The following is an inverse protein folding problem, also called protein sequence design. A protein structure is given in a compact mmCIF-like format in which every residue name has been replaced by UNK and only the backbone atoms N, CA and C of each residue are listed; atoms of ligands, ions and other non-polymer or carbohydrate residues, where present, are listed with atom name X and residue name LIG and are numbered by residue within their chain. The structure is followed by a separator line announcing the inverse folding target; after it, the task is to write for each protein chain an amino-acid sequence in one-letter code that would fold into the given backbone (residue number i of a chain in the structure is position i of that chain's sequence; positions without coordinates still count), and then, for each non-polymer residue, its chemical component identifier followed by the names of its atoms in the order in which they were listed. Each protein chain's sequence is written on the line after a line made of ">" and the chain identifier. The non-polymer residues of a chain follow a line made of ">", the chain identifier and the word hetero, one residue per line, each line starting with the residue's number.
data_IF_049284985564
#
_entry.id   IF_049284985564
#
_cell.length_a   1.000
_cell.length_b   1.000
_cell.length_c   1.000
_cell.angle_alpha   90.00
_cell.angle_beta   90.00
_cell.angle_gamma   90.00
#
_symmetry.space_group_name_H-M   'P 1'
#
loop_
_entity.id
_entity.type
_entity.pdbx_description
1 polymer ?
#
# COMPACT_ATOMS: atom_id res chain seq x y z
N UNK A 1 1.27 18.76 7.68
CA UNK A 1 1.75 18.24 7.39
C UNK A 1 2.72 19.40 6.14
N UNK A 2 2.30 19.97 5.46
CA UNK A 2 2.63 21.15 4.98
C UNK A 2 4.23 21.76 6.09
N UNK A 3 3.77 22.02 7.28
CA UNK A 3 4.73 23.14 8.16
C UNK A 3 5.88 22.43 8.31
N UNK A 4 5.27 20.86 8.60
CA UNK A 4 6.67 19.92 8.67
C UNK A 4 7.52 18.93 7.62
N UNK A 5 7.19 19.30 6.65
CA UNK A 5 7.53 18.97 5.23
C UNK A 5 7.35 17.65 5.24
N UNK A 6 6.47 16.99 5.60
CA UNK A 6 6.50 15.67 5.53
C UNK A 6 6.18 14.59 4.07
N UNK A 7 7.19 14.33 4.03
CA UNK A 7 7.25 13.30 2.10
C UNK A 7 6.62 12.17 2.25
N UNK A 8 6.57 11.10 3.59
CA UNK A 8 5.47 9.88 3.21
C UNK A 8 4.64 10.27 4.92
N UNK A 9 3.95 8.77 4.41
CA UNK A 9 2.58 8.72 5.50
C UNK A 9 2.09 7.97 5.84
N UNK A 10 2.43 6.93 6.70
CA UNK A 10 1.87 5.70 7.07
C UNK A 10 0.30 5.85 7.62
N UNK A 11 -0.56 4.76 7.24
CA UNK A 11 -1.95 5.31 7.41
C UNK A 11 -2.90 3.90 7.40
N UNK A 12 -3.65 3.89 8.44
CA UNK A 12 -4.79 3.04 7.88
C UNK A 12 -6.45 3.69 7.44
N UNK A 13 -7.11 3.01 6.88
CA UNK A 13 -8.50 3.60 6.69
C UNK A 13 -8.67 4.46 7.24
N UNK A 14 -9.33 4.73 8.68
CA UNK A 14 -9.68 5.73 9.25
C UNK A 14 -8.60 6.93 8.72
N UNK A 15 -8.01 6.93 9.51
CA UNK A 15 -7.21 8.12 9.33
C UNK A 15 -6.65 8.59 7.38
N UNK A 16 -6.63 7.83 6.58
CA UNK A 16 -6.92 8.68 5.07
C UNK A 16 -8.10 9.10 5.00
N UNK A 17 -9.40 8.35 5.78
CA UNK A 17 -10.49 9.15 5.03
C UNK A 17 -10.62 10.71 6.29
N UNK A 18 -10.22 10.74 7.23
CA UNK A 18 -9.87 12.22 7.76
C UNK A 18 -8.56 12.99 7.42
N UNK A 19 -7.61 12.28 6.64
CA UNK A 19 -6.81 13.54 5.66
C UNK A 19 -7.50 13.65 4.41
N UNK A 20 -8.23 13.16 3.68
CA UNK A 20 -9.03 13.15 3.19
C UNK A 20 -10.46 14.59 2.86
N UNK A 21 -11.10 14.53 3.98
CA UNK A 21 -11.79 15.27 4.44
C UNK A 21 -11.69 16.58 5.36
N UNK A 22 -10.14 16.67 5.52
CA UNK A 22 -9.38 17.96 5.67
C UNK A 22 -9.31 18.76 4.74
N UNK A 23 -8.51 17.88 3.60
CA UNK A 23 -7.91 18.09 2.54
C UNK A 23 -8.99 19.15 1.34
N UNK A 24 -9.92 18.39 1.57
CA UNK A 24 -11.22 19.12 1.10
C UNK A 24 -11.45 20.38 1.68
N UNK A 25 -11.22 20.62 2.29
CA UNK A 25 -11.47 22.10 3.39
C UNK A 25 -10.09 22.71 3.23
N UNK A 26 -9.11 22.38 2.65
CA UNK A 26 -8.07 23.41 2.68
C UNK A 26 -7.50 23.89 1.12
N UNK A 27 -7.87 25.53 1.41
CA UNK A 27 -7.56 26.45 -0.03
C UNK A 27 -5.70 26.50 0.23
N UNK A 28 -5.18 26.48 0.74
CA UNK A 28 -3.08 25.86 0.57
C UNK A 28 -2.65 24.86 -0.21
N UNK A 29 -1.65 25.79 -0.82
CA UNK A 29 -1.38 24.63 -1.82
C UNK A 29 -0.73 22.88 -1.71
N UNK A 30 -0.54 22.32 -2.35
CA UNK A 30 -0.42 20.62 -1.83
C UNK A 30 1.13 20.92 -0.64
N UNK A 31 1.01 19.75 0.10
CA UNK A 31 1.71 19.13 1.03
C UNK A 31 2.46 18.32 0.22
N UNK A 32 4.30 18.13 0.28
CA UNK A 32 4.67 17.64 -0.14
C UNK A 32 4.84 15.89 -0.11
N UNK A 33 3.49 15.51 0.25
CA UNK A 33 3.57 13.83 0.42
C UNK A 33 3.81 13.42 -0.81
N UNK A 34 4.90 12.72 -1.21
CA UNK A 34 4.96 11.53 -2.00
C UNK A 34 4.66 10.24 -1.95
N UNK A 35 3.85 9.63 -0.73
CA UNK A 35 3.80 8.05 -0.41
C UNK A 35 2.74 7.89 0.53
N UNK A 36 1.58 7.76 0.24
CA UNK A 36 0.91 6.78 1.56
C UNK A 36 1.06 5.53 1.63
N UNK A 37 1.44 5.01 2.79
CA UNK A 37 1.52 3.43 3.12
C UNK A 37 0.44 3.04 3.92
N UNK A 38 -0.50 2.21 3.20
CA UNK A 38 -1.10 1.58 3.98
C UNK A 38 -1.48 0.26 4.72
N UNK A 39 -1.32 -0.21 6.29
CA UNK A 39 -1.37 -1.89 6.01
C UNK A 39 -2.55 -2.06 7.33
N UNK A 40 -2.80 -3.33 8.05
CA UNK A 40 -3.49 -3.57 8.84
C UNK A 40 -5.32 -3.71 8.74
N UNK A 41 -5.40 -2.94 7.44
CA UNK A 41 -6.59 -2.90 6.89
C UNK A 41 -6.48 -2.84 5.18
N UNK A 42 -7.89 -3.47 4.91
CA UNK A 42 -8.01 -2.83 3.72
C UNK A 42 -8.59 -1.36 3.15
N UNK A 43 -7.68 -0.21 2.03
CA UNK A 43 -8.08 0.43 1.74
C UNK A 43 -9.23 0.63 0.95
N UNK A 44 -10.46 1.23 0.87
CA UNK A 44 -11.34 1.23 0.06
C UNK A 44 -10.74 1.81 -1.16
N UNK A 45 -11.39 1.48 -2.15
CA UNK A 45 -11.03 2.10 -3.66
C UNK A 45 -11.07 4.07 -3.44
N UNK A 46 -12.51 3.74 -3.18
CA UNK A 46 -13.09 5.64 -3.28
C UNK A 46 -12.09 6.83 -2.04
N UNK A 47 -11.60 5.89 -1.60
CA UNK A 47 -10.41 6.44 -0.60
C UNK A 47 -9.23 6.41 -0.90
N UNK A 48 -8.37 5.96 -1.97
CA UNK A 48 -7.24 5.90 -2.81
C UNK A 48 -7.51 6.94 -3.92
N UNK A 49 -8.94 6.97 -4.08
CA UNK A 49 -9.13 7.51 -5.54
C UNK A 49 -9.08 8.87 -4.61
N UNK A 50 -9.54 9.58 -4.12
CA UNK A 50 -9.92 10.90 -3.08
C UNK A 50 -7.95 10.97 -2.36
N UNK A 51 -7.32 9.97 -2.04
CA UNK A 51 -6.08 10.54 -1.73
C UNK A 51 -5.13 11.18 -3.21
N UNK A 52 -5.28 10.45 -3.80
CA UNK A 52 -4.52 10.85 -5.43
C UNK A 52 -5.39 12.53 -5.91
N UNK A 53 -6.89 12.26 -5.45
CA UNK A 53 -7.04 13.66 -6.40
C UNK A 53 -6.35 14.71 -5.43
N UNK A 54 -6.29 14.82 -4.18
CA UNK A 54 -5.93 15.42 -3.18
C UNK A 54 -4.16 15.81 -3.35
N UNK A 55 -3.76 14.46 -3.32
CA UNK A 55 -1.87 14.37 -3.54
C UNK A 55 -2.31 13.74 -4.67
N UNK A 56 -1.93 14.54 -6.00
CA UNK A 56 -1.87 13.60 -6.93
C UNK A 56 0.09 13.41 -7.66
N UNK A 57 0.62 13.78 -7.01
CA UNK A 57 1.87 13.13 -6.61
C UNK A 57 2.62 11.96 -6.15
N UNK A 58 1.74 12.00 -4.94
CA UNK A 58 1.55 10.41 -4.35
C UNK A 58 1.14 9.34 -4.53
N UNK A 59 1.96 8.59 -4.38
CA UNK A 59 1.58 7.07 -4.29
C UNK A 59 0.95 6.73 -3.40
N UNK A 60 -0.13 5.51 -3.92
CA UNK A 60 -0.81 4.91 -2.56
C UNK A 60 -0.54 2.95 -2.31
N UNK A 61 0.62 3.32 -1.21
CA UNK A 61 1.06 1.60 -1.44
C UNK A 61 0.31 0.63 -0.39
N UNK A 62 -0.41 -0.10 -0.90
CA UNK A 62 -0.88 -1.26 -0.40
C UNK A 62 0.12 -2.15 0.25
N UNK A 63 -0.38 -2.76 1.56
CA UNK A 63 0.41 -3.83 2.22
C UNK A 63 -0.32 -4.64 2.92
N UNK A 64 0.59 -5.72 3.18
CA UNK A 64 -0.27 -6.78 3.92
C UNK A 64 0.61 -7.45 4.93
N UNK A 65 0.40 -7.97 6.34
CA UNK A 65 1.46 -8.18 7.61
C UNK A 65 0.06 -8.69 8.48
N UNK A 66 0.75 -9.34 9.26
CA UNK A 66 0.87 -9.65 10.50
C UNK A 66 1.64 -9.91 11.77
N UNK A 67 0.98 -9.51 12.63
CA UNK A 67 2.21 -9.37 14.08
C UNK A 67 3.36 -10.30 13.92
N UNK A 68 3.02 -11.58 13.18
CA UNK A 68 3.95 -12.84 13.64
C UNK A 68 5.07 -12.82 12.73
N UNK A 69 4.45 -12.41 11.48
CA UNK A 69 5.45 -12.07 10.48
C UNK A 69 6.23 -10.53 10.01
N UNK A 70 5.68 -9.55 10.59
CA UNK A 70 5.91 -7.93 10.73
C UNK A 70 5.12 -7.45 9.27
N UNK A 71 5.47 -8.19 8.36
CA UNK A 71 4.40 -7.77 6.82
C UNK A 71 5.16 -9.01 5.82
N UNK A 72 4.08 -9.29 5.45
CA UNK A 72 4.14 -10.18 4.12
C UNK A 72 4.37 -9.88 2.61
N UNK A 73 3.51 -8.92 2.35
CA UNK A 73 3.21 -8.77 1.26
C UNK A 73 3.47 -6.62 1.21
N UNK A 74 4.16 -6.26 -0.04
CA UNK A 74 4.27 -4.74 -0.62
C UNK A 74 3.67 -4.87 -1.92
N UNK A 75 3.28 -3.49 -2.14
CA UNK A 75 2.51 -3.41 -3.56
C UNK A 75 4.04 -2.54 -4.20
N UNK A 76 4.79 -2.73 -5.37
CA UNK A 76 5.99 -2.06 -5.45
C UNK A 76 5.03 -0.67 -5.91
N UNK A 77 6.06 0.57 -5.21
CA UNK A 77 5.47 1.73 -6.09
C UNK A 77 4.98 2.34 -6.84
N UNK A 78 6.05 1.07 -8.34
CA UNK A 78 5.48 1.85 -9.38
C UNK A 78 4.37 0.98 -9.98
N UNK A 79 4.08 -0.02 -9.30
CA UNK A 79 2.67 -0.94 -9.41
C UNK A 79 1.53 -0.42 -9.00
N UNK A 80 1.60 0.92 -8.07
CA UNK A 80 0.52 1.60 -7.43
C UNK A 80 -0.87 1.27 -7.37
N UNK A 81 -1.16 1.59 -8.84
CA UNK A 81 -2.41 1.63 -10.29
C UNK A 81 -2.67 0.29 -10.55
N UNK A 82 -1.72 -1.24 -10.52
CA UNK A 82 -1.81 -1.91 -10.49
C UNK A 82 -2.00 -3.05 -9.96
N UNK A 83 -3.31 -4.28 -10.51
CA UNK A 83 -3.39 -5.17 -9.74
C UNK A 83 -4.71 -4.60 -8.60
N UNK A 84 -5.90 -4.14 -9.02
CA UNK A 84 -6.73 -3.54 -7.92
C UNK A 84 -6.83 -4.88 -7.31
N UNK A 85 -6.98 -4.81 -5.78
CA UNK A 85 -7.18 -5.97 -5.03
C UNK A 85 -6.14 -6.47 -4.47
N UNK A 86 -5.37 -6.79 -5.42
CA UNK A 86 -3.81 -6.89 -4.78
C UNK A 86 -3.30 -6.18 -3.49
N UNK A 87 -2.79 -7.36 -2.46
CA UNK A 87 -1.78 -6.68 -1.73
C UNK A 87 -0.59 -6.60 -1.86
N UNK A 88 0.39 -6.39 -3.28
CA UNK A 88 1.79 -6.88 -3.68
C UNK A 88 2.50 -8.39 -3.53
N UNK A 89 3.38 -7.87 -3.40
CA UNK A 89 4.61 -8.84 -3.47
C UNK A 89 5.00 -9.45 -2.32
N UNK A 90 5.54 -10.38 -1.79
CA UNK A 90 6.23 -11.17 -1.22
C UNK A 90 7.58 -9.81 -0.95
N UNK A 91 7.52 -9.85 0.33
CA UNK A 91 8.99 -9.21 0.67
C UNK A 91 10.08 -9.78 -0.01
N UNK A 92 11.38 -9.09 -0.35
CA UNK A 92 12.64 -9.79 -0.53
C UNK A 92 13.14 -10.67 -0.06
N UNK A 93 13.41 -11.37 -0.39
CA UNK A 93 13.97 -12.59 0.74
C UNK A 93 12.95 -13.49 1.47
N UNK A 94 11.79 -13.44 0.87
CA UNK A 94 10.56 -14.31 1.07
C UNK A 94 9.73 -14.67 0.28
N UNK A 95 8.96 -15.99 0.85
CA UNK A 95 8.06 -16.90 -0.21
C UNK A 95 6.37 -16.73 0.70
N UNK A 96 5.65 -16.43 -0.67
CA UNK A 96 3.81 -16.46 -0.02
C UNK A 96 3.42 -17.75 -1.14
N UNK A 97 3.38 -19.12 -0.19
CA UNK A 97 2.82 -20.04 -0.73
C UNK A 97 0.71 -20.13 -0.31
N UNK A 98 -0.10 -20.63 -1.65
CA UNK A 98 -0.99 -21.10 -1.23
C UNK A 98 -1.16 -22.52 -1.09
N UNK A 99 -1.44 -22.85 0.03
CA UNK A 99 -1.58 -24.41 0.24
C UNK A 99 -3.14 -24.86 0.09
N UNK A 100 -3.40 -26.04 -0.07
CA UNK A 100 -4.71 -26.76 0.01
C UNK A 100 -5.11 -27.35 1.11
N UNK A 101 -6.38 -28.10 1.58
CA UNK A 101 -6.71 -28.44 2.71
C UNK A 101 -5.42 -29.57 3.35
N UNK A 102 -4.85 -30.05 2.52
CA UNK A 102 -3.32 -31.41 2.81
C UNK A 102 -2.35 -30.54 3.09
N UNK A 103 -1.89 -29.40 2.36
CA UNK A 103 -0.79 -28.68 2.81
C UNK A 103 -0.37 -28.73 2.04
N UNK A 104 -0.58 -28.87 0.85
CA UNK A 104 0.00 -29.33 -0.97
C UNK A 104 0.13 -27.90 -1.39
N UNK A 105 1.13 -27.18 -2.03
CA UNK A 105 1.06 -26.13 -2.89
C UNK A 105 0.07 -26.17 -3.77
N UNK A 106 -0.95 -25.27 -4.10
CA UNK A 106 -1.91 -25.34 -5.07
C UNK A 106 -1.91 -24.95 -6.19
N UNK A 107 -2.47 -26.05 -6.82
CA UNK A 107 -1.68 -25.69 -8.66
C UNK A 107 -2.61 -24.60 -9.11
N UNK A 108 -3.46 -23.92 -8.61
CA UNK A 108 -4.15 -22.72 -9.08
C UNK A 108 -3.83 -21.55 -8.43
N UNK A 109 -3.01 -21.85 -7.40
CA UNK A 109 -2.29 -20.27 -7.23
C UNK A 109 -1.11 -19.78 -7.57
N UNK A 110 -0.77 -19.30 -8.72
CA UNK A 110 0.81 -18.79 -9.60
C UNK A 110 1.32 -18.17 -8.02
N UNK A 111 2.58 -19.06 -7.89
CA UNK A 111 3.63 -18.64 -6.89
C UNK A 111 3.72 -17.27 -7.14
N UNK A 112 3.53 -16.14 -6.28
CA UNK A 112 4.14 -14.94 -5.91
C UNK A 112 5.30 -15.02 -5.47
N UNK A 113 6.37 -14.39 -6.11
CA UNK A 113 8.25 -14.41 -5.74
C UNK A 113 8.36 -13.04 -5.35
N UNK A 114 9.08 -12.90 -4.37
CA UNK A 114 9.41 -11.60 -4.47
C UNK A 114 10.41 -11.29 -5.68
N UNK A 115 10.77 -10.17 -6.63
CA UNK A 115 11.60 -9.54 -7.57
C UNK A 115 12.86 -9.90 -6.69
N UNK A 116 14.16 -10.04 -7.38
CA UNK A 116 15.34 -9.90 -7.23
C UNK A 116 15.48 -8.13 -7.14
N UNK A 117 15.97 -7.79 -5.51
CA UNK A 117 16.21 -6.34 -5.36
C UNK A 117 17.15 -5.99 -6.58
N UNK A 118 16.20 -4.85 -7.37
CA UNK A 118 16.76 -3.93 -8.15
C UNK A 118 17.57 -2.81 -7.05
N UNK A 119 19.40 -2.97 -7.15
CA UNK A 119 20.11 -2.33 -5.88
C UNK A 119 19.50 -0.63 -6.47
N UNK A 120 19.81 0.05 -5.16
CA UNK A 120 19.52 1.44 -5.18
C UNK A 120 20.56 1.97 -5.41
#
# INVERSE_FOLDING_TARGET
>A
MRETGVTVVPLVPSFATMIVALAAREEGGQAPVRMFTNTGAALPDATIEALRAHFPGARVVRQYGQTEAKRITVMPPEEDTERPGSVGLPLPGTQVLILDAEGSPSPSARWARSRPSARM
#
